data_IF_638398070222
#
_entry.id   IF_638398070222
#
_cell.length_a   1.000
_cell.length_b   1.000
_cell.length_c   1.000
_cell.angle_alpha   90.00
_cell.angle_beta   90.00
_cell.angle_gamma   90.00
#
_symmetry.space_group_name_H-M   'P 1'
#
loop_
_entity.id
_entity.type
_entity.pdbx_description
1 polymer ?
#
# COMPACT_ATOMS: atom_id res chain seq x y z
N UNK A 1 19.24 -7.61 -16.87
CA UNK A 1 19.04 -7.05 -15.28
C UNK A 1 20.14 -7.68 -14.03
N UNK A 2 20.83 -6.78 -13.37
CA UNK A 2 22.10 -7.04 -12.37
C UNK A 2 21.38 -6.99 -11.01
N UNK A 3 22.21 -8.02 -10.71
CA UNK A 3 22.71 -8.35 -9.50
C UNK A 3 22.95 -7.15 -8.35
N UNK A 4 22.36 -7.83 -7.34
CA UNK A 4 22.43 -6.51 -6.18
C UNK A 4 23.75 -6.67 -5.78
N UNK A 5 23.98 -5.51 -5.18
CA UNK A 5 25.18 -5.06 -4.47
C UNK A 5 24.89 -4.91 -2.80
N UNK A 6 26.23 -5.01 -2.21
CA UNK A 6 26.48 -4.95 -0.76
C UNK A 6 25.46 -3.68 -0.43
N UNK A 7 25.77 -2.53 -1.05
CA UNK A 7 25.41 -1.19 -0.35
C UNK A 7 23.54 -1.52 -0.70
N UNK A 8 22.82 -2.05 -1.63
CA UNK A 8 21.64 -2.61 -2.24
C UNK A 8 20.93 -3.06 -0.95
N UNK A 9 21.54 -4.00 -0.39
CA UNK A 9 20.84 -4.80 1.05
C UNK A 9 20.85 -4.14 1.97
N UNK A 10 22.33 -3.32 1.88
CA UNK A 10 21.63 -2.51 3.48
C UNK A 10 20.77 -0.95 3.05
N UNK A 11 20.50 -0.63 2.55
CA UNK A 11 19.07 -0.05 1.51
C UNK A 11 17.79 -0.64 2.08
N UNK A 12 17.97 -1.48 1.91
CA UNK A 12 16.61 -2.43 2.07
C UNK A 12 16.63 -2.83 3.71
N UNK A 13 17.65 -3.04 4.14
CA UNK A 13 17.97 -3.59 6.06
C UNK A 13 17.25 -2.38 6.27
N UNK A 14 17.65 -1.00 6.04
CA UNK A 14 17.64 0.08 6.68
C UNK A 14 15.95 0.34 7.00
N UNK A 15 15.42 0.52 5.39
CA UNK A 15 14.26 0.61 5.44
C UNK A 15 13.28 -0.20 6.03
N UNK A 16 13.87 -1.37 6.46
CA UNK A 16 13.28 -2.20 7.79
C UNK A 16 13.39 -2.01 8.78
N UNK A 17 14.30 -1.16 9.18
CA UNK A 17 15.48 -1.07 10.72
C UNK A 17 15.54 -1.94 11.10
N UNK A 18 16.54 -2.71 10.59
CA UNK A 18 17.51 -3.53 10.82
C UNK A 18 18.68 -3.05 10.63
N UNK A 19 19.89 -3.59 11.56
CA UNK A 19 20.97 -3.19 12.25
C UNK A 19 22.01 -3.79 10.98
N UNK A 20 22.66 -3.35 10.04
CA UNK A 20 23.42 -4.24 9.18
C UNK A 20 24.86 -4.12 9.20
N UNK A 21 25.40 -3.10 10.18
CA UNK A 21 26.71 -2.95 10.47
C UNK A 21 27.62 -3.86 10.44
N UNK A 22 27.96 -4.95 11.33
CA UNK A 22 28.35 -5.87 11.80
C UNK A 22 28.55 -7.30 10.87
N UNK A 23 27.81 -7.22 9.95
CA UNK A 23 27.08 -8.57 9.27
C UNK A 23 28.35 -8.85 7.71
N UNK A 24 28.33 -10.65 7.69
CA UNK A 24 28.49 -10.89 6.87
C UNK A 24 28.03 -10.34 5.34
N UNK A 25 28.49 -10.14 4.13
CA UNK A 25 27.70 -10.13 3.01
C UNK A 25 26.83 -11.78 2.79
N UNK A 26 27.13 -12.98 3.41
CA UNK A 26 25.65 -13.73 3.20
C UNK A 26 24.77 -13.17 4.50
N UNK A 27 25.34 -13.18 5.36
CA UNK A 27 24.16 -12.99 6.30
C UNK A 27 22.83 -11.68 5.80
N UNK A 28 23.77 -10.67 5.55
CA UNK A 28 22.84 -9.38 5.06
C UNK A 28 22.03 -9.92 3.86
N UNK A 29 22.55 -10.94 2.62
CA UNK A 29 22.03 -11.24 1.56
C UNK A 29 20.73 -11.98 2.44
N UNK A 30 20.82 -13.04 2.75
CA UNK A 30 19.84 -14.16 3.71
C UNK A 30 18.99 -13.17 4.65
N UNK A 31 19.40 -12.00 5.61
CA UNK A 31 18.45 -11.73 6.29
C UNK A 31 17.54 -10.58 5.16
N UNK A 32 18.23 -10.11 4.30
CA UNK A 32 17.13 -9.45 3.54
C UNK A 32 16.24 -9.90 2.51
N UNK A 33 16.83 -10.86 1.97
CA UNK A 33 15.66 -12.07 1.34
C UNK A 33 14.31 -12.91 2.36
N UNK A 34 15.20 -12.70 3.75
CA UNK A 34 13.93 -13.51 4.21
C UNK A 34 13.14 -12.21 4.74
N UNK A 35 13.27 -11.16 5.49
CA UNK A 35 12.82 -10.41 5.36
C UNK A 35 11.48 -10.19 3.89
N UNK A 36 12.02 -9.85 3.34
CA UNK A 36 11.29 -9.79 1.67
C UNK A 36 10.56 -10.66 1.50
N UNK A 37 10.85 -11.87 1.87
CA UNK A 37 10.04 -13.30 0.99
C UNK A 37 8.87 -12.99 2.68
N UNK A 38 8.85 -12.71 3.80
CA UNK A 38 8.42 -13.03 4.69
C UNK A 38 7.18 -11.82 4.72
N UNK A 39 7.27 -10.91 3.84
CA UNK A 39 6.68 -9.58 3.83
C UNK A 39 5.43 -9.52 2.22
N UNK A 40 5.91 -10.44 1.52
CA UNK A 40 5.45 -11.00 0.53
C UNK A 40 4.38 -12.21 0.91
N UNK A 41 4.91 -12.93 1.61
CA UNK A 41 4.14 -14.30 1.71
C UNK A 41 2.93 -13.93 2.88
N UNK A 42 2.78 -12.74 3.77
CA UNK A 42 2.18 -12.09 5.12
C UNK A 42 1.42 -10.90 4.22
N UNK A 43 1.35 -10.49 3.55
CA UNK A 43 1.04 -9.91 2.00
C UNK A 43 -0.55 -10.47 1.20
N UNK A 44 0.31 -11.63 0.75
CA UNK A 44 -0.73 -12.77 0.25
C UNK A 44 -1.92 -13.25 1.12
N UNK A 45 -1.02 -13.71 2.16
CA UNK A 45 -1.75 -13.96 3.04
C UNK A 45 -3.33 -13.49 3.77
N UNK A 46 -2.88 -11.99 3.71
CA UNK A 46 -3.76 -11.27 4.33
C UNK A 46 -4.89 -10.82 2.96
N UNK A 47 -4.43 -10.09 2.00
CA UNK A 47 -5.57 -10.52 0.91
C UNK A 47 -5.82 -11.41 1.22
N UNK A 48 -7.44 -11.82 1.53
CA UNK A 48 -8.37 -13.25 1.36
C UNK A 48 -8.80 -13.47 -0.07
N UNK A 49 -8.69 -12.74 -1.17
CA UNK A 49 -8.51 -13.42 -2.62
C UNK A 49 -7.92 -13.96 -3.17
N UNK A 50 -8.34 -14.81 -4.46
CA UNK A 50 -7.66 -15.74 -4.87
C UNK A 50 -6.45 -15.12 -5.03
N UNK A 51 -5.32 -16.28 -4.72
CA UNK A 51 -3.59 -16.38 -5.00
C UNK A 51 -3.48 -15.19 -5.93
N UNK A 52 -4.03 -15.58 -7.17
CA UNK A 52 -3.56 -15.11 -8.85
C UNK A 52 -3.43 -13.92 -9.04
N UNK A 53 -4.91 -13.05 -7.69
CA UNK A 53 -5.19 -11.89 -7.65
C UNK A 53 -4.26 -11.25 -6.73
N UNK A 54 -4.43 -11.57 -5.87
CA UNK A 54 -3.44 -11.01 -4.53
C UNK A 54 -1.23 -10.98 -5.24
N UNK A 55 -1.36 -11.78 -5.62
CA UNK A 55 0.24 -12.14 -5.71
C UNK A 55 0.72 -10.62 -6.70
N UNK A 56 0.44 -10.33 -7.67
CA UNK A 56 0.75 -8.97 -8.09
C UNK A 56 0.96 -7.73 -8.00
N UNK A 57 -0.47 -7.57 -7.14
CA UNK A 57 -0.80 -6.70 -5.58
C UNK A 57 0.60 -6.72 -4.83
N UNK A 58 0.68 -7.48 -4.41
CA UNK A 58 1.87 -8.06 -3.03
C UNK A 58 3.57 -7.52 -3.50
N UNK A 59 2.98 -8.00 -4.73
CA UNK A 59 4.79 -8.36 -5.46
C UNK A 59 4.84 -6.73 -5.91
N UNK A 60 4.23 -5.52 -6.42
CA UNK A 60 4.31 -4.26 -6.88
C UNK A 60 4.62 -3.87 -5.35
N UNK A 61 3.75 -3.90 -4.29
CA UNK A 61 4.18 -3.29 -2.82
C UNK A 61 5.18 -3.68 -2.31
N UNK A 62 5.98 -4.93 -1.91
CA UNK A 62 6.85 -5.71 -1.22
C UNK A 62 8.22 -5.07 -2.57
N UNK A 63 8.47 -5.13 -3.74
CA UNK A 63 9.27 -5.24 -4.67
C UNK A 63 9.28 -4.17 -5.27
N UNK A 64 8.44 -3.78 -6.07
CA UNK A 64 7.88 -3.16 -7.42
C UNK A 64 8.44 -1.37 -6.95
N UNK A 65 7.63 -1.25 -5.90
CA UNK A 65 7.92 0.73 -5.18
C UNK A 65 10.09 0.13 -4.99
N UNK A 66 10.80 -0.73 -4.60
CA UNK A 66 12.03 -0.69 -4.36
C UNK A 66 12.75 -0.56 -5.56
N UNK A 67 11.93 -0.72 -6.62
CA UNK A 67 12.93 -1.01 -8.31
C UNK A 67 13.32 -2.64 -8.41
N UNK A 68 12.99 -3.07 -7.35
CA UNK A 68 13.21 -5.13 -7.66
C UNK A 68 12.39 -5.72 -8.13
N UNK A 69 12.89 -6.75 -8.79
CA UNK A 69 12.61 -7.83 -9.43
C UNK A 69 12.76 -9.03 -8.90
N UNK A 70 11.80 -9.78 -8.61
CA UNK A 70 11.23 -11.53 -7.80
C UNK A 70 11.54 -12.57 -9.11
N UNK A 71 12.08 -13.78 -9.14
CA UNK A 71 11.44 -14.45 -9.98
C UNK A 71 10.17 -15.41 -9.65
N UNK A 72 10.50 -16.45 -8.92
CA UNK A 72 9.75 -17.21 -7.78
C UNK A 72 10.09 -17.24 -6.49
N UNK A 73 8.90 -17.40 -5.87
CA UNK A 73 8.93 -17.44 -4.02
C UNK A 73 7.96 -18.72 -3.71
N UNK A 74 8.06 -19.01 -2.60
CA UNK A 74 7.42 -20.02 -1.75
C UNK A 74 6.64 -19.38 -0.65
N UNK A 75 5.97 -19.85 -0.04
CA UNK A 75 4.76 -19.48 1.16
C UNK A 75 4.46 -20.08 1.96
N UNK A 76 4.03 -21.59 1.90
CA UNK A 76 3.31 -23.05 2.74
C UNK A 76 3.98 -23.14 3.51
N UNK A 77 5.32 -23.35 2.97
CA UNK A 77 5.95 -24.29 4.82
C UNK A 77 6.82 -22.41 5.55
N UNK A 78 8.07 -22.59 4.31
CA UNK A 78 8.71 -21.55 4.49
C UNK A 78 9.06 -20.45 3.66
N UNK A 79 8.69 -19.03 4.11
CA UNK A 79 9.09 -17.99 3.09
C UNK A 79 10.41 -17.81 2.48
N UNK A 80 10.57 -18.18 1.21
CA UNK A 80 11.65 -18.50 0.66
C UNK A 80 11.52 -17.55 -0.89
N UNK A 81 12.58 -16.92 -1.37
CA UNK A 81 12.87 -16.57 -2.90
C UNK A 81 13.58 -17.88 -3.01
N UNK A 82 13.13 -17.79 -4.80
CA UNK A 82 13.70 -19.18 -5.67
C UNK A 82 13.81 -18.49 -6.74
N UNK A 83 15.45 -18.49 -7.33
CA UNK A 83 16.26 -17.91 -8.52
C UNK A 83 15.20 -19.16 -9.87
N UNK A 84 15.31 -17.98 -10.62
CA UNK A 84 15.27 -19.12 -12.28
C UNK A 84 16.14 -20.04 -12.32
N UNK A 85 15.61 -20.99 -12.83
CA UNK A 85 16.66 -22.06 -13.51
C UNK A 85 17.63 -21.46 -14.08
N UNK A 86 18.92 -21.74 -13.78
CA UNK A 86 20.14 -21.29 -14.70
C UNK A 86 20.62 -19.75 -13.81
N UNK A 87 20.14 -18.88 -12.84
CA UNK A 87 20.37 -17.55 -12.18
C UNK A 87 21.04 -17.86 -10.68
N UNK A 88 22.05 -16.99 -10.43
CA UNK A 88 22.78 -17.18 -9.23
C UNK A 88 21.59 -16.35 -8.19
N UNK A 89 21.36 -15.60 -8.97
CA UNK A 89 20.16 -14.59 -7.98
C UNK A 89 18.85 -15.01 -7.54
N UNK A 90 17.63 -14.58 -6.54
CA UNK A 90 16.41 -14.54 -6.66
C UNK A 90 15.78 -12.97 -6.90
N UNK A 91 16.52 -12.11 -6.69
CA UNK A 91 16.15 -10.82 -6.78
C UNK A 91 17.29 -10.51 -7.63
N UNK A 92 16.96 -9.14 -8.40
CA UNK A 92 17.55 -8.51 -9.40
C UNK A 92 17.38 -7.50 -9.55
N UNK A 93 18.04 -6.25 -9.94
CA UNK A 93 17.48 -5.21 -10.47
C UNK A 93 16.37 -4.61 -11.25
N UNK A 94 15.55 -3.93 -11.26
CA UNK A 94 14.86 -3.71 -12.66
C UNK A 94 15.28 -2.41 -13.50
N UNK A 95 16.06 -2.81 -14.89
CA UNK A 95 16.18 -2.12 -15.68
C UNK A 95 15.95 -0.93 -15.62
N UNK A 96 15.92 0.67 -15.94
CA UNK A 96 15.47 1.37 -16.03
C UNK A 96 15.59 1.32 -17.29
N UNK A 97 14.36 1.57 -18.02
CA UNK A 97 14.28 1.58 -19.53
C UNK A 97 14.34 2.82 -19.92
N UNK A 98 15.64 3.40 -20.51
CA UNK A 98 15.59 4.41 -21.18
C UNK A 98 14.79 4.61 -22.37
N UNK A 99 13.71 5.29 -22.70
CA UNK A 99 12.71 5.35 -23.56
C UNK A 99 11.78 4.74 -23.70
N UNK A 100 10.43 5.24 -23.83
CA UNK A 100 9.39 4.85 -23.90
C UNK A 100 7.89 5.66 -23.25
N UNK A 101 8.05 6.96 -23.45
CA UNK A 101 6.96 7.81 -23.87
C UNK A 101 6.05 8.06 -21.62
N UNK A 102 5.75 9.37 -21.74
CA UNK A 102 4.89 9.90 -20.65
C UNK A 102 4.73 9.44 -19.55
N UNK A 103 5.36 10.42 -18.06
CA UNK A 103 4.94 10.33 -16.98
C UNK A 103 6.35 9.78 -16.33
N UNK A 104 7.08 11.10 -16.04
CA UNK A 104 8.69 10.93 -15.20
C UNK A 104 7.97 11.32 -13.75
N UNK A 105 7.67 10.69 -13.15
CA UNK A 105 7.49 10.71 -11.75
C UNK A 105 8.83 10.27 -11.27
N UNK A 106 9.23 11.43 -10.99
CA UNK A 106 10.42 11.54 -10.32
C UNK A 106 10.52 10.58 -8.78
N UNK A 107 11.82 9.40 -8.85
CA UNK A 107 11.49 8.78 -7.56
C UNK A 107 11.86 9.80 -6.87
N UNK A 108 10.76 9.87 -5.73
CA UNK A 108 11.36 10.18 -4.32
C UNK A 108 12.18 9.26 -3.83
N UNK A 109 13.17 9.39 -4.09
CA UNK A 109 14.55 9.13 -2.67
C UNK A 109 13.76 9.92 -1.17
N UNK A 110 13.61 8.45 -0.74
CA UNK A 110 13.12 8.97 0.84
C UNK A 110 13.50 9.83 1.49
N UNK A 111 13.21 11.01 1.81
CA UNK A 111 14.20 12.17 2.42
C UNK A 111 14.62 11.55 3.95
N UNK A 112 15.81 11.61 4.07
CA UNK A 112 16.28 10.94 5.50
C UNK A 112 15.83 12.25 6.63
N UNK A 113 14.85 12.31 7.11
CA UNK A 113 14.27 12.92 8.01
C UNK A 113 15.90 13.34 9.28
N UNK A 114 16.39 14.39 8.45
CA UNK A 114 17.07 15.24 9.46
C UNK A 114 16.26 16.07 10.04
N UNK A 115 15.97 16.26 11.14
CA UNK A 115 15.04 17.24 12.46
C UNK A 115 16.59 18.86 11.80
N UNK A 116 16.03 19.77 11.45
CA UNK A 116 16.52 21.33 11.11
C UNK A 116 15.26 22.02 10.95
N UNK A 117 14.47 22.71 12.10
CA UNK A 117 14.14 23.96 12.57
C UNK A 117 14.25 24.93 11.24
N UNK A 118 13.29 25.47 10.37
CA UNK A 118 13.94 26.36 9.72
C UNK A 118 12.58 26.87 8.61
N UNK A 119 11.63 27.66 9.40
CA UNK A 119 10.69 29.20 8.59
C UNK A 119 10.06 29.05 7.52
N UNK A 120 8.90 28.60 7.67
CA UNK A 120 7.96 29.10 6.25
C UNK A 120 8.21 30.20 5.58
N UNK A 121 8.92 30.05 4.40
CA UNK A 121 8.13 31.05 3.34
C UNK A 121 6.95 31.08 2.96
N UNK A 122 5.83 31.85 3.10
CA UNK A 122 4.77 32.28 2.85
C UNK A 122 4.68 32.56 1.07
N UNK A 123 3.90 31.46 0.14
CA UNK A 123 4.11 31.98 -1.06
C UNK A 123 2.64 32.86 -1.42
N UNK A 124 2.46 33.73 -1.73
CA UNK A 124 1.34 34.44 -2.20
C UNK A 124 1.40 34.59 -3.60
N UNK A 125 -0.17 33.17 -3.90
CA UNK A 125 -0.66 32.77 -5.18
C UNK A 125 -1.20 34.34 -5.51
N UNK A 126 -0.95 34.49 -6.58
CA UNK A 126 -1.98 35.74 -7.27
C UNK A 126 -2.94 34.66 -7.92
N UNK A 127 -4.31 35.15 -8.08
CA UNK A 127 -5.01 34.24 -8.86
C UNK A 127 -4.94 35.12 -10.23
N UNK A 128 -4.34 34.91 -11.21
CA UNK A 128 -4.75 35.44 -12.39
C UNK A 128 -5.11 34.02 -13.67
N UNK A 129 -6.69 34.13 -13.43
CA UNK A 129 -7.57 33.47 -14.59
C UNK A 129 -8.07 34.16 -15.53
N UNK A 130 -7.75 33.56 -16.89
CA UNK A 130 -7.79 34.29 -17.87
C UNK A 130 -9.00 33.72 -18.08
N UNK A 131 -10.21 34.29 -18.84
CA UNK A 131 -11.50 33.69 -19.39
C UNK A 131 -11.52 32.92 -20.30
N UNK A 132 -12.12 31.96 -20.17
CA UNK A 132 -11.96 30.77 -21.23
C UNK A 132 -12.67 31.44 -22.45
N UNK A 133 -12.80 31.43 -23.44
CA UNK A 133 -13.71 32.09 -24.73
C UNK A 133 -13.48 30.74 -25.44
N UNK A 134 -14.80 29.79 -25.14
CA UNK A 134 -15.68 29.36 -25.99
C UNK A 134 -17.06 28.39 -25.74
N UNK A 135 -17.88 28.77 -26.25
CA UNK A 135 -19.62 28.42 -25.59
C UNK A 135 -19.77 26.52 -25.23
N UNK A 136 -18.76 25.60 -25.70
CA UNK A 136 -19.04 24.35 -26.30
C UNK A 136 -18.43 23.42 -25.34
N UNK A 137 -18.12 24.00 -24.01
CA UNK A 137 -16.91 23.58 -23.13
C UNK A 137 -17.89 23.53 -21.58
N UNK A 138 -18.80 24.21 -21.52
CA UNK A 138 -19.37 24.60 -20.55
C UNK A 138 -20.23 23.72 -19.93
N UNK A 139 -21.04 22.81 -20.66
CA UNK A 139 -21.78 21.89 -20.03
C UNK A 139 -20.98 20.63 -19.41
N UNK A 140 -20.57 20.26 -19.92
CA UNK A 140 -19.40 18.52 -19.28
C UNK A 140 -18.75 19.47 -17.83
N UNK A 141 -18.38 20.81 -18.00
CA UNK A 141 -17.51 21.25 -16.58
C UNK A 141 -19.23 21.87 -15.61
N UNK A 142 -19.78 22.27 -15.76
CA UNK A 142 -21.07 22.13 -15.26
C UNK A 142 -21.67 21.12 -14.17
N UNK A 143 -22.22 19.92 -14.94
CA UNK A 143 -22.59 19.06 -14.95
C UNK A 143 -21.43 18.48 -13.65
N UNK A 144 -19.64 18.38 -13.82
CA UNK A 144 -19.03 17.81 -12.96
C UNK A 144 -18.86 18.77 -12.04
N UNK A 145 -19.13 20.34 -11.86
CA UNK A 145 -18.73 21.11 -10.27
C UNK A 145 -20.03 20.55 -9.75
N UNK A 146 -21.50 20.43 -10.36
CA UNK A 146 -22.78 20.23 -9.34
C UNK A 146 -22.51 18.48 -8.40
N UNK A 147 -22.05 17.86 -9.16
CA UNK A 147 -22.17 16.38 -8.76
C UNK A 147 -20.59 16.74 -7.50
N UNK A 148 -20.03 17.59 -7.69
CA UNK A 148 -18.65 17.73 -6.61
C UNK A 148 -19.63 18.41 -5.21
N UNK A 149 -20.68 19.50 -5.64
CA UNK A 149 -20.92 20.41 -4.75
C UNK A 149 -22.04 19.29 -3.88
N UNK A 150 -23.13 18.36 -4.34
CA UNK A 150 -23.71 17.76 -3.66
C UNK A 150 -23.44 16.58 -2.85
N UNK A 151 -21.62 16.29 -3.20
CA UNK A 151 -20.79 15.16 -2.48
C UNK A 151 -20.58 16.36 -0.98
N UNK A 152 -19.88 17.33 -1.62
CA UNK A 152 -19.18 18.41 -0.53
C UNK A 152 -20.48 18.86 0.43
N UNK A 153 -21.40 18.79 0.34
CA UNK A 153 -22.71 19.18 1.29
C UNK A 153 -23.35 17.67 2.14
N UNK A 154 -23.58 16.48 1.49
CA UNK A 154 -23.57 15.32 2.02
C UNK A 154 -22.39 15.23 3.16
N UNK A 155 -20.74 15.05 3.06
CA UNK A 155 -19.79 15.01 3.85
C UNK A 155 -20.13 16.06 4.78
N UNK A 156 -20.33 17.25 4.66
CA UNK A 156 -20.86 18.19 5.93
C UNK A 156 -21.76 18.05 6.78
N UNK A 157 -23.39 17.28 6.07
CA UNK A 157 -24.35 16.99 6.87
C UNK A 157 -23.58 15.84 7.74
N UNK A 158 -23.17 15.28 6.81
CA UNK A 158 -22.49 13.71 8.04
C UNK A 158 -21.98 14.21 9.63
N UNK A 159 -21.16 14.95 9.34
CA UNK A 159 -19.81 15.42 10.14
C UNK A 159 -20.63 16.32 11.02
N UNK A 160 -21.55 17.23 10.07
CA UNK A 160 -22.60 17.79 11.73
C UNK A 160 -23.27 16.51 12.45
N UNK A 161 -24.21 15.94 11.99
CA UNK A 161 -24.54 14.98 12.17
C UNK A 161 -23.83 14.18 13.45
N UNK A 162 -22.50 14.07 13.28
CA UNK A 162 -21.72 13.35 14.19
C UNK A 162 -21.38 14.35 15.35
N UNK A 163 -20.69 14.97 15.07
CA UNK A 163 -20.89 16.50 16.49
C UNK A 163 -21.82 16.40 17.30
N UNK A 164 -23.13 16.15 16.77
CA UNK A 164 -24.00 16.55 17.62
C UNK A 164 -24.63 15.39 18.41
N UNK A 165 -24.10 14.64 17.52
CA UNK A 165 -24.08 12.87 18.57
C UNK A 165 -22.83 12.84 19.58
N UNK A 166 -22.12 13.09 18.99
CA UNK A 166 -20.76 12.92 20.13
C UNK A 166 -21.08 14.51 21.57
N UNK A 167 -21.86 15.26 21.01
CA UNK A 167 -21.83 16.36 21.78
C UNK A 167 -23.28 15.84 23.13
N UNK A 168 -24.29 15.05 22.45
CA UNK A 168 -25.43 14.79 23.25
C UNK A 168 -24.87 13.37 24.16
N UNK A 169 -24.04 12.60 23.70
CA UNK A 169 -23.16 11.72 24.35
C UNK A 169 -22.21 11.94 25.69
N UNK A 170 -21.60 13.14 25.65
CA UNK A 170 -21.17 14.19 26.40
C UNK A 170 -22.05 14.69 27.21
N UNK A 171 -23.02 15.42 27.42
CA UNK A 171 -24.08 15.81 27.93
C UNK A 171 -24.46 14.59 28.89
N UNK A 172 -25.04 13.71 27.88
CA UNK A 172 -25.45 11.95 29.01
C UNK A 172 -24.51 11.74 29.64
N UNK A 173 -23.43 11.70 29.82
CA UNK A 173 -22.10 11.19 30.65
C UNK A 173 -21.68 10.16 30.49
N UNK A 174 -22.06 9.79 29.09
CA UNK A 174 -21.46 8.24 28.51
C UNK A 174 -20.09 8.67 27.68
N UNK A 175 -18.98 8.10 28.98
CA UNK A 175 -17.61 8.55 28.67
C UNK A 175 -17.62 7.60 27.42
N UNK A 176 -16.83 8.16 26.15
CA UNK A 176 -16.10 7.32 25.16
C UNK A 176 -15.03 6.65 25.84
N UNK A 177 -15.68 5.53 26.43
CA UNK A 177 -13.84 4.54 27.16
C UNK A 177 -13.01 4.40 25.87
N UNK A 178 -11.57 5.02 26.11
CA UNK A 178 -10.31 4.87 25.21
C UNK A 178 -9.88 3.50 25.30
N UNK A 179 -10.00 3.23 24.11
CA UNK A 179 -8.79 2.20 23.61
C UNK A 179 -9.71 0.62 24.01
N UNK A 180 -10.42 0.30 23.83
CA UNK A 180 -11.02 -1.64 23.69
C UNK A 180 -11.09 -1.75 21.86
N UNK A 181 -10.00 -2.66 21.55
CA UNK A 181 -9.99 -3.44 20.48
C UNK A 181 -10.71 -4.66 20.54
N UNK A 182 -11.91 -4.16 20.21
CA UNK A 182 -13.20 -5.65 20.14
C UNK A 182 -12.76 -6.05 19.20
N UNK A 183 -12.13 -7.70 19.49
CA UNK A 183 -12.34 -8.96 18.74
C UNK A 183 -13.45 -8.96 18.25
N UNK A 184 -14.06 -8.76 16.87
CA UNK A 184 -15.29 -9.15 16.65
C UNK A 184 -14.87 -10.67 16.08
N UNK A 185 -15.36 -11.48 17.13
CA UNK A 185 -15.86 -13.04 16.87
C UNK A 185 -17.15 -13.45 16.16
N UNK A 186 -16.76 -13.53 14.78
CA UNK A 186 -17.57 -14.03 13.82
C UNK A 186 -18.10 -15.78 14.46
N UNK A 187 -19.13 -15.85 14.77
CA UNK A 187 -19.95 -17.17 15.03
C UNK A 187 -19.97 -17.36 13.93
N UNK A 188 -19.50 -18.25 13.07
CA UNK A 188 -19.85 -18.85 11.96
C UNK A 188 -20.81 -19.83 12.40
N UNK A 189 -21.64 -19.94 11.67
CA UNK A 189 -23.43 -20.48 11.96
C UNK A 189 -23.17 -21.72 11.13
N UNK A 190 -23.12 -22.64 11.63
CA UNK A 190 -22.83 -24.42 10.68
C UNK A 190 -23.94 -24.08 9.93
N UNK A 191 -24.06 -24.37 8.93
CA UNK A 191 -24.74 -24.87 7.83
C UNK A 191 -24.36 -26.61 7.54
N UNK A 192 -25.04 -27.24 8.24
CA UNK A 192 -25.06 -28.55 7.73
C UNK A 192 -25.96 -28.72 6.48
N UNK A 193 -25.17 -28.87 5.38
CA UNK A 193 -25.86 -29.52 4.23
C UNK A 193 -25.80 -31.14 4.52
N UNK A 194 -26.39 -31.99 4.74
CA UNK A 194 -26.55 -33.12 4.88
C UNK A 194 -26.49 -33.42 3.15
N UNK A 195 -25.88 -34.57 2.71
CA UNK A 195 -26.17 -34.70 1.20
C UNK A 195 -27.12 -36.12 1.71
N UNK A 196 -28.02 -35.94 1.29
CA UNK A 196 -28.98 -37.47 1.39
C UNK A 196 -28.49 -37.95 0.01
N UNK A 197 -27.74 -39.65 0.20
CA UNK A 197 -27.58 -40.55 -0.50
C UNK A 197 -29.18 -40.99 -1.63
N UNK A 198 -29.02 -40.50 -2.36
CA UNK A 198 -30.00 -41.22 -3.86
C UNK A 198 -28.90 -42.61 -4.57
N UNK A 199 -29.34 -43.68 -3.98
CA UNK A 199 -29.42 -44.25 -5.05
C UNK A 199 -30.44 -44.53 -5.86
N UNK A 200 -31.04 -44.53 -7.11
CA UNK A 200 -30.97 -45.46 -7.79
C UNK A 200 -30.62 -45.42 -9.35
N UNK A 201 -31.47 -46.41 -10.30
CA UNK A 201 -30.95 -46.75 -11.34
C UNK A 201 -29.53 -46.86 -12.17
#
# INVERSE_FOLDING_TARGET
>A
MSALTKKDYKVILDYYGVQSDKLKMQDLRNTALDILANKLCRCIKKINTDTNAAVPICKDSVFGKKDLVVSRFKCKDTPKLIPKKGKKYAVTKKSKRKGGGIGSSKPTVPQIKESVNKTRKTISFSPSTKAPISPKQNKKKQMFISKNKHRQTAVTLYENRQTQQDLRDMILGKIPLKGGNKNKTIKRRSSNKRKTRKSNC
#
